data_IF_530749466257
#
_entry.id   IF_530749466257
#
_cell.length_a   1.000
_cell.length_b   1.000
_cell.length_c   1.000
_cell.angle_alpha   90.00
_cell.angle_beta   90.00
_cell.angle_gamma   90.00
#
_symmetry.space_group_name_H-M   'P 1'
#
loop_
_entity.id
_entity.type
_entity.pdbx_description
1 polymer ?
#
# COMPACT_ATOMS: atom_id res chain seq x y z
N UNK A 1 -14.70 0.98 11.82
CA UNK A 1 -13.94 0.99 10.86
C UNK A 1 -12.40 1.21 11.34
N UNK A 2 -11.17 0.47 10.90
CA UNK A 2 -10.65 0.45 11.60
C UNK A 2 -9.45 1.30 10.76
N UNK A 3 -8.67 2.13 11.38
CA UNK A 3 -7.63 3.25 10.67
C UNK A 3 -6.30 2.63 10.58
N UNK A 4 -5.51 2.48 9.71
CA UNK A 4 -4.27 1.89 9.81
C UNK A 4 -3.10 2.92 8.84
N UNK A 5 -1.76 3.37 9.56
CA UNK A 5 -0.71 4.13 9.04
C UNK A 5 0.28 3.53 8.52
N UNK A 6 0.81 3.82 7.22
CA UNK A 6 2.46 3.57 6.84
C UNK A 6 3.10 4.71 7.03
N UNK A 7 4.40 4.31 7.38
CA UNK A 7 5.00 4.77 7.62
C UNK A 7 5.94 4.23 8.47
N UNK A 8 7.62 4.96 8.16
CA UNK A 8 8.55 4.75 9.33
C UNK A 8 9.01 5.59 9.77
N UNK A 9 9.59 5.49 11.09
CA UNK A 9 10.12 6.23 11.89
C UNK A 9 11.40 6.43 11.45
N UNK A 10 12.62 7.33 12.01
CA UNK A 10 13.43 7.80 11.43
C UNK A 10 14.68 6.39 12.14
N UNK A 11 14.38 5.90 12.51
CA UNK A 11 15.32 4.20 12.97
C UNK A 11 15.22 3.34 11.94
N UNK A 12 13.63 3.37 11.54
CA UNK A 12 13.10 2.40 10.15
C UNK A 12 13.89 2.82 9.05
N UNK A 13 14.04 4.74 9.01
CA UNK A 13 14.79 4.73 7.69
C UNK A 13 16.23 4.60 7.72
N UNK A 14 16.39 4.55 8.62
CA UNK A 14 18.58 4.33 8.99
C UNK A 14 18.55 3.05 8.75
N UNK A 15 17.96 1.86 8.93
CA UNK A 15 17.89 0.70 8.89
C UNK A 15 17.47 0.31 7.20
N UNK A 16 16.99 1.00 6.81
CA UNK A 16 16.13 1.00 5.36
C UNK A 16 17.38 1.04 4.41
N UNK A 17 17.76 2.70 4.91
CA UNK A 17 19.32 3.54 4.16
C UNK A 17 20.38 2.24 4.25
N UNK A 18 21.04 1.75 5.72
CA UNK A 18 21.91 0.82 5.87
C UNK A 18 21.64 -0.16 4.70
N UNK A 19 20.55 -0.94 4.63
CA UNK A 19 20.10 -1.83 3.66
C UNK A 19 20.29 -1.79 2.35
N UNK A 20 20.03 -0.82 1.81
CA UNK A 20 19.53 0.08 0.15
C UNK A 20 21.36 -0.05 -0.18
N UNK A 21 21.90 0.84 0.90
CA UNK A 21 23.35 1.42 0.24
C UNK A 21 24.31 0.45 0.60
N UNK A 22 24.44 -0.38 1.58
CA UNK A 22 25.28 -0.83 2.47
C UNK A 22 25.48 -2.39 1.66
N UNK A 23 24.04 -3.08 1.97
CA UNK A 23 24.09 -4.10 1.66
C UNK A 23 23.53 -4.68 0.35
N UNK A 24 23.09 -3.54 -0.66
CA UNK A 24 23.13 -3.33 -1.35
C UNK A 24 21.43 -4.40 -2.10
N UNK A 25 20.70 -4.27 -1.03
CA UNK A 25 18.87 -4.73 -1.32
C UNK A 25 18.77 -4.03 -2.02
N UNK A 26 18.04 -4.19 -2.95
CA UNK A 26 17.07 -3.77 -4.23
C UNK A 26 15.99 -2.84 -3.01
N UNK A 27 15.63 -1.72 -3.47
CA UNK A 27 14.48 -1.52 -2.37
C UNK A 27 12.62 -1.50 -2.73
N UNK A 28 13.23 -2.24 -3.94
CA UNK A 28 11.65 -2.96 -3.85
C UNK A 28 11.09 -3.83 -3.13
N UNK A 29 12.25 -4.92 -3.30
CA UNK A 29 12.59 -6.14 -1.85
C UNK A 29 12.16 -5.80 -0.79
N UNK A 30 12.99 -4.44 -0.06
CA UNK A 30 12.16 -3.96 1.11
C UNK A 30 11.24 -3.92 1.55
N UNK A 31 10.53 -2.71 0.18
CA UNK A 31 8.96 -2.68 0.23
C UNK A 31 8.24 -3.96 0.17
N UNK A 32 8.63 -4.94 -0.64
CA UNK A 32 7.43 -6.59 -0.59
C UNK A 32 7.61 -6.62 0.40
N UNK A 33 8.57 -7.35 0.99
CA UNK A 33 9.32 -7.75 2.88
C UNK A 33 8.16 -7.10 3.77
N UNK A 34 8.07 -5.93 3.77
CA UNK A 34 7.45 -5.15 4.38
C UNK A 34 5.94 -4.95 4.57
N UNK A 35 4.99 -5.30 3.21
CA UNK A 35 3.86 -5.56 2.48
C UNK A 35 3.51 -6.93 3.20
N UNK A 36 4.30 -7.91 2.90
CA UNK A 36 3.97 -8.88 3.42
C UNK A 36 3.56 -9.41 5.41
N UNK A 37 4.97 -8.95 5.37
CA UNK A 37 5.06 -8.17 7.12
C UNK A 37 3.80 -8.12 8.04
N UNK A 38 3.85 -6.72 7.58
CA UNK A 38 1.76 -6.27 7.55
C UNK A 38 0.64 -6.97 7.51
N UNK A 39 0.93 -7.74 6.21
CA UNK A 39 -0.61 -8.59 5.96
C UNK A 39 -0.69 -9.55 7.14
N UNK A 40 0.58 -9.82 7.72
CA UNK A 40 0.30 -11.44 8.81
C UNK A 40 -0.27 -10.53 9.56
N UNK A 41 -0.59 -9.35 10.03
CA UNK A 41 -0.87 -9.03 11.48
C UNK A 41 -2.38 -8.15 11.11
N UNK A 42 -2.89 -8.50 9.97
CA UNK A 42 -4.25 -7.54 9.59
C UNK A 42 -5.06 -8.60 8.60
N UNK A 43 -5.70 -8.60 8.86
CA UNK A 43 -6.73 -9.03 7.55
C UNK A 43 -7.50 -10.18 8.22
N UNK A 44 -7.82 -10.83 9.36
CA UNK A 44 -7.97 -12.57 9.57
C UNK A 44 -9.15 -12.42 9.65
N UNK A 45 -9.92 -11.27 9.94
CA UNK A 45 -11.51 -11.35 10.69
C UNK A 45 -11.92 -10.52 9.40
N UNK A 46 -11.69 -9.07 9.12
CA UNK A 46 -12.14 -8.18 8.14
C UNK A 46 -11.77 -8.51 6.59
N UNK A 47 -13.16 -7.82 5.93
CA UNK A 47 -12.82 -8.53 4.31
C UNK A 47 -12.54 -7.53 3.83
N UNK A 48 -13.06 -5.91 3.83
CA UNK A 48 -13.17 -5.36 3.01
C UNK A 48 -12.18 -4.09 3.52
N UNK A 49 -11.17 -4.41 2.44
CA UNK A 49 -10.31 -3.12 2.48
C UNK A 49 -10.28 -1.65 1.55
N UNK A 50 -10.11 -0.80 2.03
CA UNK A 50 -9.66 0.41 1.45
C UNK A 50 -7.99 0.91 1.69
N UNK A 51 -7.35 1.27 0.55
CA UNK A 51 -5.92 1.54 0.82
C UNK A 51 -5.73 2.88 0.08
N UNK A 52 -5.79 3.97 0.87
CA UNK A 52 -5.44 5.23 0.28
C UNK A 52 -3.84 4.98 -0.53
N UNK A 53 -3.59 5.66 -1.72
CA UNK A 53 -1.81 5.91 -1.59
C UNK A 53 -2.02 7.30 -2.25
N UNK A 54 -0.51 7.55 -1.84
CA UNK A 54 -0.03 8.59 -2.47
C UNK A 54 1.11 8.29 -3.46
N UNK A 55 2.09 9.12 -3.80
CA UNK A 55 3.04 8.82 -5.03
C UNK A 55 3.78 8.85 -5.02
N UNK A 56 4.53 8.41 -3.41
CA UNK A 56 6.00 7.91 -3.12
C UNK A 56 6.20 6.79 -2.29
N UNK A 57 6.99 6.75 -1.68
CA UNK A 57 7.16 5.21 -1.08
C UNK A 57 6.43 4.76 -0.38
N UNK A 58 5.79 5.38 0.31
CA UNK A 58 4.78 4.76 1.16
C UNK A 58 3.43 4.46 0.33
N UNK A 59 2.93 5.35 -0.45
CA UNK A 59 2.43 4.83 -1.57
C UNK A 59 2.40 3.40 -1.89
N UNK A 60 3.81 3.51 -2.35
CA UNK A 60 4.03 1.86 -3.07
C UNK A 60 3.99 0.91 -1.88
N UNK A 61 4.08 1.45 -0.65
CA UNK A 61 3.51 0.29 0.41
C UNK A 61 2.41 -0.19 0.27
N UNK A 62 1.47 0.91 0.42
CA UNK A 62 0.42 0.69 0.13
C UNK A 62 -0.47 -0.51 -0.92
N UNK A 63 0.20 0.01 -2.30
CA UNK A 63 -0.15 -1.11 -3.23
C UNK A 63 0.48 -2.34 -3.02
N UNK A 64 1.51 -2.75 -2.59
CA UNK A 64 2.28 -3.75 -2.26
C UNK A 64 0.83 -4.80 -0.98
N UNK A 65 0.64 -3.53 -0.72
CA UNK A 65 -0.44 -4.34 0.64
C UNK A 65 -1.76 -4.41 0.21
N UNK A 66 -2.15 -3.47 -1.11
CA UNK A 66 -3.47 -4.34 -1.75
C UNK A 66 -3.38 -5.34 -2.38
N UNK A 67 -1.88 -5.67 -3.62
CA UNK A 67 -1.76 -6.75 -3.89
C UNK A 67 -1.93 -8.32 -2.86
N UNK A 68 -0.83 -7.96 -1.69
CA UNK A 68 -1.13 -9.18 -1.02
C UNK A 68 -2.05 -9.67 -0.15
N UNK A 69 -3.33 -8.57 0.10
CA UNK A 69 -4.53 -8.82 0.48
C UNK A 69 -5.54 -9.37 -0.63
N UNK A 70 -5.53 -8.77 -1.73
CA UNK A 70 -6.28 -9.19 -2.97
C UNK A 70 -5.90 -10.91 -3.40
N UNK A 71 -4.25 -11.06 -3.03
CA UNK A 71 -4.12 -12.24 -3.33
C UNK A 71 -4.63 -13.72 -1.82
N UNK A 72 -5.08 -12.93 -0.87
CA UNK A 72 -6.20 -13.86 -0.03
C UNK A 72 -7.38 -13.59 -0.39
N UNK A 73 -7.63 -13.75 -1.16
CA UNK A 73 -9.14 -13.00 -1.67
C UNK A 73 -9.60 -12.05 -0.49
N UNK A 74 -9.20 -11.28 -0.02
CA UNK A 74 -9.84 -10.05 0.53
C UNK A 74 -10.83 -9.51 -0.55
N UNK A 75 -11.35 -8.50 -0.18
CA UNK A 75 -11.94 -7.61 -1.20
C UNK A 75 -11.49 -6.01 -0.80
N UNK A 76 -10.75 -5.95 -1.85
CA UNK A 76 -9.87 -4.48 -1.88
C UNK A 76 -10.22 -3.40 -2.93
N UNK A 77 -10.16 -2.07 -2.11
CA UNK A 77 -10.32 -0.94 -3.22
C UNK A 77 -8.72 -0.26 -3.11
N UNK A 78 -8.86 0.28 -4.51
CA UNK A 78 -7.75 1.58 -3.79
C UNK A 78 -8.10 2.69 -3.91
N UNK A 79 -8.12 3.83 -3.20
CA UNK A 79 -7.61 5.52 -4.05
C UNK A 79 -6.50 5.89 -4.25
N UNK A 80 -6.07 6.35 -5.24
CA UNK A 80 -5.07 6.74 -5.88
C UNK A 80 -5.22 8.68 -5.59
N UNK A 81 -4.07 9.06 -4.96
CA UNK A 81 -4.30 10.28 -4.57
C UNK A 81 -3.67 11.05 -5.62
N UNK A 82 -2.99 10.43 -6.04
CA UNK A 82 -1.85 10.88 -7.71
C UNK A 82 -1.19 10.09 -8.10
N UNK A 83 -1.65 9.47 -9.57
CA UNK A 83 -0.94 8.63 -10.59
C UNK A 83 0.48 9.22 -11.55
N UNK A 84 0.59 10.84 -10.73
CA UNK A 84 1.55 11.32 -11.61
C UNK A 84 2.81 11.44 -10.64
N UNK A 85 3.63 11.45 -11.38
CA UNK A 85 4.88 11.41 -10.69
C UNK A 85 5.64 10.87 -9.32
N UNK A 86 5.15 9.51 -9.69
CA UNK A 86 5.37 8.22 -8.37
C UNK A 86 6.67 7.91 -8.75
N UNK A 87 6.73 7.42 -7.23
CA UNK A 87 8.39 7.42 -7.20
C UNK A 87 8.68 5.80 -7.69
N UNK A 88 10.26 5.04 -8.37
CA UNK A 88 9.81 4.00 -9.11
C UNK A 88 9.02 2.68 -8.49
N UNK A 89 9.69 2.70 -7.51
CA UNK A 89 8.84 1.23 -6.24
C UNK A 89 7.28 1.88 -6.19
N UNK A 90 6.90 2.68 -5.97
CA UNK A 90 5.18 3.18 -5.77
C UNK A 90 4.76 2.80 -7.40
N UNK A 91 5.41 3.36 -8.77
CA UNK A 91 4.78 3.13 -10.28
C UNK A 91 4.89 1.12 -10.44
N UNK A 92 6.25 0.95 -10.30
CA UNK A 92 5.71 -0.80 -10.22
C UNK A 92 4.71 -1.51 -9.34
N UNK A 93 4.45 -0.98 -8.42
CA UNK A 93 3.09 -1.57 -7.55
C UNK A 93 2.10 -1.65 -8.15
N UNK A 94 1.98 -0.19 -8.45
CA UNK A 94 0.78 0.43 -9.11
C UNK A 94 0.22 -0.88 -10.05
N UNK A 95 1.21 -0.65 -11.01
CA UNK A 95 1.13 -1.05 -12.26
C UNK A 95 0.38 -2.44 -12.08
N UNK A 96 1.31 -3.73 -11.10
CA UNK A 96 0.92 -4.76 -11.14
C UNK A 96 -0.49 -4.69 -10.00
N UNK A 97 -1.05 -3.77 -9.86
CA UNK A 97 -2.12 -3.76 -9.39
C UNK A 97 -3.57 -3.33 -9.99
N UNK A 98 -3.37 -2.65 -11.17
CA UNK A 98 -3.53 -2.71 -12.13
C UNK A 98 -4.04 -3.63 -12.97
N UNK A 99 -2.90 -4.15 -13.27
CA UNK A 99 -2.73 -5.85 -14.11
C UNK A 99 -3.61 -6.81 -13.54
N UNK A 100 -4.01 -6.86 -11.98
CA UNK A 100 -4.09 -7.88 -11.01
C UNK A 100 -5.50 -7.74 -11.39
N UNK A 101 -6.37 -6.26 -11.75
CA UNK A 101 -7.70 -6.10 -11.84
C UNK A 101 -8.46 -5.87 -10.61
N UNK A 102 -7.08 -5.12 -9.21
CA UNK A 102 -7.86 -4.35 -8.29
C UNK A 102 -8.26 -3.10 -8.87
N UNK A 103 -9.19 -2.68 -7.98
CA UNK A 103 -10.34 -1.43 -8.01
C UNK A 103 -9.79 -0.37 -7.91
N UNK A 104 -9.38 0.54 -8.91
CA UNK A 104 -8.50 1.27 -8.26
C UNK A 104 -9.34 2.95 -8.66
N UNK A 105 -9.68 4.38 -7.62
CA UNK A 105 -10.33 4.90 -7.92
C UNK A 105 -9.16 6.43 -7.79
N UNK A 106 -9.77 7.35 -8.30
CA UNK A 106 -8.97 8.37 -8.73
C UNK A 106 -9.84 9.87 -8.09
N UNK A 107 -11.29 9.28 -7.94
CA UNK A 107 -12.30 10.92 -7.91
C UNK A 107 -12.53 11.40 -6.44
N UNK A 108 -11.96 12.28 -6.20
CA UNK A 108 -12.09 13.03 -4.68
C UNK A 108 -13.63 12.46 -4.24
N UNK A 109 -14.42 12.56 -5.23
CA UNK A 109 -16.05 12.62 -4.64
C UNK A 109 -16.93 10.98 -4.49
N UNK A 110 -15.76 9.93 -4.64
CA UNK A 110 -16.16 8.77 -4.41
C UNK A 110 -15.69 8.61 -3.19
N UNK A 111 -14.63 8.97 -2.96
CA UNK A 111 -13.78 8.42 -1.09
C UNK A 111 -14.58 8.45 0.06
N UNK A 112 -15.91 9.14 0.35
CA UNK A 112 -16.99 9.19 1.41
C UNK A 112 -17.76 7.88 1.51
N UNK A 113 -18.04 7.61 -0.11
CA UNK A 113 -18.89 5.98 -0.39
C UNK A 113 -17.62 4.88 0.13
N UNK A 114 -16.75 5.00 -0.35
CA UNK A 114 -15.16 4.15 0.02
C UNK A 114 -15.39 3.44 1.49
N UNK A 115 -15.02 4.80 1.98
CA UNK A 115 -14.89 4.90 3.70
C UNK A 115 -15.74 4.17 4.58
N UNK A 116 -17.10 4.64 3.84
CA UNK A 116 -18.22 3.81 4.19
C UNK A 116 -18.49 2.34 4.40
N UNK A 117 -17.66 1.91 3.16
CA UNK A 117 -17.97 0.77 2.50
C UNK A 117 -16.95 -0.31 3.57
N UNK A 118 -16.24 0.06 3.87
CA UNK A 118 -15.02 -0.41 4.35
C UNK A 118 -14.99 -1.09 5.62
N UNK A 119 -13.65 -1.75 5.76
CA UNK A 119 -13.97 -2.42 7.40
C UNK A 119 -12.83 -1.57 8.32
N UNK A 120 -11.45 -2.03 7.08
CA UNK A 120 -10.13 -1.29 7.55
C UNK A 120 -9.93 0.01 6.47
N UNK A 121 -9.24 1.04 6.77
CA UNK A 121 -8.55 1.89 5.67
C UNK A 121 -7.11 1.87 6.71
N UNK A 122 -6.59 1.87 5.13
CA UNK A 122 -5.32 2.08 5.47
C UNK A 122 -4.80 3.16 4.14
N UNK A 123 -3.89 4.12 5.30
CA UNK A 123 -3.25 5.24 4.48
C UNK A 123 -1.49 5.08 4.53
N UNK A 124 -1.37 5.08 3.11
CA UNK A 124 -0.06 5.15 2.66
C UNK A 124 0.18 6.19 1.38
N UNK A 125 0.05 7.24 2.76
CA UNK A 125 0.26 9.09 2.05
C UNK A 125 2.03 9.49 2.01
#
# INVERSE_FOLDING_TARGET
MMKMLLGGNETTRKIDSYAINELRIPSIVLMENAAISFTKHIGKNEDNFLIVCGKGNNGGGGYAIARQLFSKDKNVKIFCISDENMSNDCSVNYEICKNSGIEIFYKLEELDKLLLECDVVIEGI
#
